data_IF_670419221248
#
_entry.id   IF_670419221248
#
_cell.length_a   1.000
_cell.length_b   1.000
_cell.length_c   1.000
_cell.angle_alpha   90.00
_cell.angle_beta   90.00
_cell.angle_gamma   90.00
#
_symmetry.space_group_name_H-M   'P 1'
#
loop_
_entity.id
_entity.type
_entity.pdbx_description
1 polymer ?
#
# COMPACT_ATOMS: atom_id res chain seq x y z
N UNK A 1 34.33 -33.67 32.53
CA UNK A 1 32.65 -32.85 31.92
C UNK A 1 33.27 -31.58 31.73
N UNK A 2 33.76 -30.41 32.38
CA UNK A 2 34.02 -29.40 31.55
C UNK A 2 35.25 -29.21 30.36
N UNK A 3 35.41 -30.50 30.08
CA UNK A 3 36.66 -30.00 28.54
C UNK A 3 35.62 -30.75 27.52
N UNK A 4 34.70 -31.81 28.28
CA UNK A 4 33.79 -31.78 27.03
C UNK A 4 32.98 -31.03 26.52
N UNK A 5 32.17 -30.38 27.71
CA UNK A 5 31.03 -28.59 27.45
C UNK A 5 32.03 -27.76 26.59
N UNK A 6 33.68 -27.65 26.81
CA UNK A 6 33.98 -26.30 25.78
C UNK A 6 34.59 -26.94 24.34
N UNK A 7 34.70 -28.64 24.50
CA UNK A 7 35.19 -28.87 23.27
C UNK A 7 33.60 -29.08 22.12
N UNK A 8 32.41 -29.11 23.23
CA UNK A 8 30.90 -28.92 22.69
C UNK A 8 30.78 -27.78 22.02
N UNK A 9 31.13 -26.77 22.63
CA UNK A 9 30.93 -24.93 22.52
C UNK A 9 32.16 -24.33 21.45
N UNK A 10 33.23 -24.80 21.51
CA UNK A 10 33.80 -24.94 19.93
C UNK A 10 33.41 -25.36 18.98
N UNK A 11 33.09 -27.05 18.85
CA UNK A 11 32.34 -27.68 17.90
C UNK A 11 30.92 -26.82 17.29
N UNK A 12 30.27 -26.24 17.95
CA UNK A 12 28.67 -25.52 18.11
C UNK A 12 29.28 -24.40 17.48
N UNK A 13 30.20 -23.56 17.71
CA UNK A 13 30.33 -21.94 17.38
C UNK A 13 31.30 -21.71 15.98
N UNK A 14 32.15 -23.43 15.49
CA UNK A 14 32.46 -23.37 14.54
C UNK A 14 31.40 -24.10 13.26
N UNK A 15 30.65 -24.76 14.00
CA UNK A 15 29.52 -24.69 12.37
C UNK A 15 28.96 -23.71 12.37
N UNK A 16 28.34 -22.72 13.49
CA UNK A 16 27.44 -21.62 12.87
C UNK A 16 28.21 -20.46 12.21
N UNK A 17 29.43 -20.08 12.33
CA UNK A 17 30.74 -19.60 11.80
C UNK A 17 31.16 -20.25 10.54
N UNK A 18 30.94 -21.47 10.11
CA UNK A 18 30.40 -21.72 8.57
C UNK A 18 29.25 -21.87 8.09
N UNK A 19 28.25 -21.52 8.41
CA UNK A 19 26.78 -21.42 8.31
C UNK A 19 26.72 -20.11 7.75
N UNK A 20 27.16 -18.80 8.73
CA UNK A 20 27.85 -17.41 8.49
C UNK A 20 28.25 -17.55 6.96
N UNK A 21 29.67 -17.80 7.09
CA UNK A 21 30.65 -18.12 6.12
C UNK A 21 29.72 -18.24 4.65
N UNK A 22 29.23 -19.52 5.10
CA UNK A 22 28.15 -20.23 3.62
C UNK A 22 27.21 -19.12 3.05
N UNK A 23 26.19 -18.16 3.92
CA UNK A 23 25.22 -17.50 3.29
C UNK A 23 26.16 -16.20 3.07
N UNK A 24 27.08 -16.08 4.03
CA UNK A 24 27.79 -14.42 2.87
C UNK A 24 28.60 -14.89 2.14
N UNK A 25 28.93 -16.08 1.41
CA UNK A 25 29.40 -16.37 0.61
C UNK A 25 28.03 -16.37 -0.77
N UNK A 26 26.79 -17.03 -0.27
CA UNK A 26 26.19 -17.03 -1.59
C UNK A 26 25.28 -15.52 -1.73
N UNK A 27 25.21 -14.70 -0.24
CA UNK A 27 25.22 -13.18 -0.42
C UNK A 27 25.93 -12.58 -1.77
N UNK A 28 27.58 -12.76 -1.45
CA UNK A 28 28.05 -12.35 -2.00
C UNK A 28 27.89 -12.79 -3.63
N UNK A 29 27.89 -14.21 -3.59
CA UNK A 29 27.37 -14.49 -5.52
C UNK A 29 26.53 -13.94 -6.06
N UNK A 30 25.07 -14.11 -5.25
CA UNK A 30 23.34 -13.24 -6.10
C UNK A 30 24.10 -12.05 -6.08
N UNK A 31 24.79 -10.98 -5.47
CA UNK A 31 25.01 -9.85 -5.53
C UNK A 31 25.78 -9.33 -6.99
N UNK A 32 26.91 -10.74 -7.24
CA UNK A 32 28.18 -10.07 -8.08
C UNK A 32 27.22 -10.71 -9.41
N UNK A 33 26.56 -11.82 -9.30
CA UNK A 33 25.49 -12.37 -10.55
C UNK A 33 24.20 -10.97 -11.08
N UNK A 34 23.83 -9.94 -10.19
CA UNK A 34 23.26 -9.02 -9.95
C UNK A 34 23.32 -7.78 -11.14
N UNK A 35 25.18 -7.63 -10.02
CA UNK A 35 26.07 -6.76 -10.83
C UNK A 35 26.21 -7.15 -12.56
N UNK A 36 26.70 -8.15 -12.65
CA UNK A 36 26.87 -9.10 -13.68
C UNK A 36 25.97 -8.58 -14.93
N UNK A 37 24.62 -8.50 -14.52
CA UNK A 37 23.24 -8.63 -15.46
C UNK A 37 23.11 -7.03 -15.77
N UNK A 38 23.10 -6.44 -14.61
CA UNK A 38 23.19 -5.01 -14.79
C UNK A 38 24.16 -4.41 -15.81
N UNK A 39 25.40 -4.50 -15.47
CA UNK A 39 27.12 -4.28 -16.65
C UNK A 39 26.34 -4.87 -17.86
N UNK A 40 26.01 -5.97 -17.92
CA UNK A 40 25.25 -6.76 -19.16
C UNK A 40 24.20 -5.72 -19.97
N UNK A 41 23.39 -5.51 -19.46
CA UNK A 41 22.25 -4.50 -19.44
C UNK A 41 22.75 -3.48 -19.91
N UNK A 42 23.49 -2.71 -19.17
CA UNK A 42 24.20 -1.83 -19.37
C UNK A 42 24.89 -1.56 -20.35
N UNK A 43 25.81 -2.29 -20.81
CA UNK A 43 26.58 -2.56 -22.30
C UNK A 43 26.12 -2.75 -23.23
N UNK A 44 24.66 -3.10 -23.38
CA UNK A 44 24.22 -3.28 -24.61
C UNK A 44 23.37 -2.30 -24.72
N UNK A 45 23.08 -0.98 -23.64
CA UNK A 45 22.54 0.04 -24.21
C UNK A 45 23.43 1.23 -24.70
N UNK A 46 24.64 1.17 -24.08
CA UNK A 46 25.83 2.33 -24.39
C UNK A 46 26.57 1.72 -25.65
N UNK A 47 26.93 0.64 -25.96
CA UNK A 47 27.56 -0.25 -26.64
C UNK A 47 28.79 0.08 -26.18
N UNK A 48 29.73 0.91 -24.74
CA UNK A 48 30.62 0.99 -24.25
C UNK A 48 30.85 0.10 -23.06
N UNK A 49 32.12 -0.48 -22.86
CA UNK A 49 32.58 -1.73 -21.90
C UNK A 49 32.73 -0.89 -20.72
N UNK A 50 32.76 -0.93 -19.84
CA UNK A 50 33.52 -0.06 -18.21
C UNK A 50 35.18 0.01 -18.49
N UNK A 51 35.53 -1.17 -18.99
CA UNK A 51 37.11 -0.83 -19.64
C UNK A 51 37.19 0.44 -20.40
N UNK A 52 36.32 0.56 -21.43
CA UNK A 52 36.30 1.56 -22.03
C UNK A 52 35.92 2.80 -21.57
N UNK A 53 35.50 3.09 -20.51
CA UNK A 53 34.87 3.93 -19.84
C UNK A 53 36.02 4.74 -18.75
N UNK A 54 36.87 3.32 -18.07
CA UNK A 54 37.69 3.92 -17.44
C UNK A 54 39.39 3.95 -18.20
N UNK A 55 38.80 4.01 -19.39
CA UNK A 55 40.35 4.98 -20.64
C UNK A 55 39.70 5.74 -20.60
N UNK A 56 38.24 6.64 -20.76
CA UNK A 56 37.62 7.65 -21.20
C UNK A 56 37.68 8.77 -19.71
N UNK A 57 37.71 8.32 -18.61
CA UNK A 57 38.37 9.51 -17.75
C UNK A 57 39.49 9.94 -17.76
N UNK A 58 40.16 10.84 -18.04
CA UNK A 58 41.79 11.37 -17.56
C UNK A 58 42.30 11.60 -16.69
N UNK A 59 41.30 11.57 -15.39
CA UNK A 59 41.80 11.36 -14.00
C UNK A 59 42.41 9.91 -13.45
N UNK A 60 41.66 8.80 -14.32
CA UNK A 60 41.32 7.73 -13.31
C UNK A 60 43.35 6.97 -13.91
N UNK A 61 43.80 7.03 -15.47
CA UNK A 61 44.67 6.97 -15.85
C UNK A 61 46.06 7.60 -15.12
N UNK A 62 45.60 8.60 -14.81
CA UNK A 62 47.03 9.34 -13.67
C UNK A 62 46.93 8.87 -12.27
N UNK A 63 45.95 8.58 -11.23
CA UNK A 63 46.03 7.94 -10.69
C UNK A 63 46.33 6.79 -10.51
N UNK A 64 46.38 6.41 -11.59
CA UNK A 64 46.89 4.44 -11.35
C UNK A 64 48.14 4.45 -11.72
N UNK A 65 48.72 5.47 -12.89
CA UNK A 65 49.97 5.93 -13.16
C UNK A 65 51.22 6.03 -11.51
N UNK A 66 50.35 6.81 -11.12
CA UNK A 66 51.03 7.38 -9.58
C UNK A 66 51.38 6.64 -8.38
N UNK A 67 50.02 5.69 -8.31
CA UNK A 67 50.29 4.49 -7.83
C UNK A 67 50.85 3.61 -8.06
N UNK A 68 51.14 3.13 -9.17
CA UNK A 68 52.18 2.29 -9.30
C UNK A 68 53.63 3.05 -9.27
N UNK A 69 53.81 4.18 -9.45
CA UNK A 69 55.01 5.03 -9.37
C UNK A 69 55.32 4.64 -7.66
N UNK A 70 54.56 5.11 -6.84
CA UNK A 70 54.65 4.98 -5.37
C UNK A 70 55.09 3.98 -5.01
N UNK A 71 54.29 2.35 -5.50
CA UNK A 71 54.64 1.28 -5.20
C UNK A 71 55.79 0.43 -5.66
N UNK A 72 56.44 1.49 -6.78
CA UNK A 72 57.90 1.20 -7.31
C UNK A 72 58.74 2.07 -6.23
N UNK A 73 58.31 3.06 -5.88
CA UNK A 73 59.54 3.54 -5.19
C UNK A 73 59.45 3.38 -3.59
N UNK A 74 58.24 2.70 -3.16
CA UNK A 74 58.10 1.82 -1.88
C UNK A 74 58.75 0.20 -2.24
N UNK A 75 58.79 -0.14 -3.41
CA UNK A 75 59.89 -1.44 -3.49
C UNK A 75 61.27 -1.15 -3.40
N UNK A 76 61.54 -0.34 -3.70
CA UNK A 76 62.95 0.43 -3.97
C UNK A 76 63.67 1.34 -2.67
N UNK A 77 62.74 1.36 -1.88
CA UNK A 77 63.03 1.53 -0.02
C UNK A 77 63.72 0.47 -0.10
N UNK A 78 64.79 0.01 0.10
CA UNK A 78 65.43 -1.32 0.77
C UNK A 78 65.47 -1.07 2.34
N UNK A 79 64.90 -2.01 3.22
CA UNK A 79 65.47 -2.12 4.54
C UNK A 79 66.43 -1.60 4.73
N UNK A 80 66.51 -0.45 5.64
CA UNK A 80 68.32 0.01 5.85
C UNK A 80 68.81 -1.37 7.01
N UNK A 81 69.57 -1.93 6.67
CA UNK A 81 70.18 -3.39 7.07
C UNK A 81 70.73 -3.12 8.58
N UNK A 82 70.57 -3.43 9.53
CA UNK A 82 70.86 -3.74 11.25
C UNK A 82 72.37 -3.62 11.55
N UNK A 83 72.91 -3.83 10.19
CA UNK A 83 74.27 -2.91 10.36
C UNK A 83 75.06 -2.02 9.55
N UNK A 84 74.08 -1.45 9.25
CA UNK A 84 74.10 0.16 8.66
C UNK A 84 73.73 0.69 9.92
N UNK A 85 72.40 0.87 11.13
CA UNK A 85 72.27 0.76 12.08
C UNK A 85 73.36 0.96 13.52
N UNK A 86 74.20 -0.58 12.98
CA UNK A 86 75.47 -0.20 13.84
C UNK A 86 76.31 0.69 13.60
N UNK A 87 76.54 1.10 12.48
CA UNK A 87 77.79 2.10 11.86
C UNK A 87 77.34 3.39 11.82
N UNK A 88 76.00 3.90 11.82
CA UNK A 88 75.23 5.21 12.36
C UNK A 88 75.17 5.25 13.63
N UNK A 89 74.99 4.27 14.97
CA UNK A 89 75.03 4.30 16.13
C UNK A 89 76.74 4.57 16.78
N UNK A 90 77.51 3.61 15.90
CA UNK A 90 79.18 3.71 16.64
C UNK A 90 79.31 5.49 15.77
N UNK A 91 78.50 5.98 15.06
CA UNK A 91 79.07 7.22 14.26
C UNK A 91 78.39 8.29 15.23
N UNK A 92 77.47 7.49 15.56
CA UNK A 92 76.20 9.01 16.65
C UNK A 92 76.97 9.01 17.68
N UNK A 93 77.94 7.75 18.36
CA UNK A 93 78.83 7.66 20.05
C UNK A 93 79.82 8.42 19.66
N UNK A 94 80.20 8.30 18.69
CA UNK A 94 81.89 8.93 18.27
C UNK A 94 81.68 10.37 18.22
N UNK A 95 80.37 10.80 17.76
CA UNK A 95 79.98 12.56 17.57
C UNK A 95 79.40 12.76 19.25
N UNK A 96 79.09 12.22 19.95
CA UNK A 96 78.29 12.45 21.55
C UNK A 96 79.65 13.01 22.28
N UNK A 97 80.86 12.03 21.97
CA UNK A 97 82.05 12.39 22.97
C UNK A 97 82.41 13.84 22.50
N UNK A 98 82.16 14.35 21.43
CA UNK A 98 83.31 15.64 20.55
C UNK A 98 82.21 16.74 20.68
N UNK A 99 80.87 16.52 21.25
CA UNK A 99 79.96 17.42 21.04
C UNK A 99 79.78 18.13 23.13
N UNK A 100 80.64 17.76 23.74
CA UNK A 100 80.77 18.07 25.43
C UNK A 100 81.96 18.53 25.69
N UNK A 101 82.91 19.23 24.71
CA UNK A 101 83.88 19.80 24.99
C UNK A 101 84.43 21.29 23.41
N UNK A 102 83.84 22.42 24.14
CA UNK A 102 84.22 22.99 23.43
C UNK A 102 84.91 23.34 21.92
N UNK A 103 86.08 23.06 23.19
CA UNK A 103 87.35 23.47 22.01
C UNK A 103 87.43 22.48 21.02
N UNK A 104 87.46 21.25 21.06
CA UNK A 104 87.13 20.55 19.98
C UNK A 104 86.49 20.68 19.07
N UNK A 105 85.21 20.99 19.04
CA UNK A 105 84.34 21.58 17.71
C UNK A 105 84.62 22.75 17.02
N UNK A 106 85.50 23.53 17.82
CA UNK A 106 85.85 24.31 16.62
C UNK A 106 87.19 24.08 15.87
N UNK A 107 88.24 22.77 15.91
CA UNK A 107 88.98 22.21 15.31
C UNK A 107 88.40 21.65 14.58
N UNK A 108 87.20 20.73 14.23
CA UNK A 108 87.14 20.00 13.42
C UNK A 108 85.63 20.29 12.60
N UNK A 109 84.43 21.62 13.10
CA UNK A 109 84.01 21.75 12.35
C UNK A 109 84.14 22.99 11.34
N UNK A 110 84.38 22.79 10.61
CA UNK A 110 84.77 23.61 9.61
C UNK A 110 83.43 24.76 9.38
N UNK A 111 83.40 26.05 9.16
CA UNK A 111 82.16 26.77 9.49
C UNK A 111 81.07 26.37 7.76
N UNK A 112 81.48 25.70 7.09
CA UNK A 112 80.85 25.69 5.83
C UNK A 112 80.39 24.11 6.15
N UNK A 113 80.84 23.46 7.20
CA UNK A 113 80.26 22.40 7.16
C UNK A 113 78.92 21.95 8.37
N UNK A 114 79.13 23.18 9.23
CA UNK A 114 78.04 23.88 9.70
C UNK A 114 76.93 24.28 9.18
N UNK A 115 77.20 25.25 8.22
CA UNK A 115 76.53 25.68 7.28
C UNK A 115 76.06 25.04 6.51
N UNK A 116 76.59 23.96 5.57
CA UNK A 116 75.70 22.89 4.97
C UNK A 116 74.60 22.35 5.88
N UNK A 117 74.98 22.10 6.83
CA UNK A 117 74.03 20.89 8.03
C UNK A 117 72.71 21.94 8.03
N UNK A 118 72.94 23.26 8.26
CA UNK A 118 71.96 24.47 8.57
C UNK A 118 70.54 23.87 7.69
N UNK A 119 71.39 24.43 6.40
CA UNK A 119 70.72 24.26 4.77
C UNK A 119 70.03 23.04 4.76
N UNK A 120 70.89 22.28 5.13
CA UNK A 120 70.19 20.91 5.10
C UNK A 120 68.82 20.39 6.00
N UNK A 121 69.27 20.83 7.23
CA UNK A 121 67.78 21.11 8.13
C UNK A 121 66.89 22.32 7.44
N UNK A 122 67.10 23.08 6.93
CA UNK A 122 66.29 24.03 6.80
C UNK A 122 65.53 23.78 5.41
N UNK A 123 66.14 23.19 4.56
CA UNK A 123 65.35 22.43 3.47
C UNK A 123 64.69 21.05 3.99
N UNK A 124 64.61 20.23 4.83
CA UNK A 124 64.22 19.41 5.39
C UNK A 124 62.98 19.49 6.22
N UNK A 125 63.14 20.75 6.73
CA UNK A 125 61.82 21.42 7.73
C UNK A 125 60.97 21.80 6.83
N UNK A 126 61.15 22.46 5.73
CA UNK A 126 60.15 23.37 4.57
C UNK A 126 60.01 21.82 4.00
N UNK A 127 60.22 21.02 3.23
CA UNK A 127 59.90 19.99 3.09
C UNK A 127 58.95 19.12 3.95
N UNK A 128 59.10 18.90 5.18
CA UNK A 128 58.45 18.80 6.26
C UNK A 128 57.09 19.12 6.43
N UNK A 129 57.14 20.83 6.44
CA UNK A 129 55.83 21.59 6.49
C UNK A 129 54.89 21.49 5.41
N UNK A 130 55.62 21.47 4.24
CA UNK A 130 55.02 21.17 2.85
C UNK A 130 54.21 19.83 2.85
N UNK A 131 54.77 18.89 3.39
CA UNK A 131 54.10 17.54 3.27
C UNK A 131 53.25 17.66 4.66
N UNK A 132 53.38 17.94 5.66
CA UNK A 132 52.20 18.24 6.73
C UNK A 132 51.32 18.95 5.90
N UNK A 133 51.27 19.78 5.27
CA UNK A 133 50.04 21.08 4.43
C UNK A 133 49.30 20.02 3.44
N UNK A 134 50.23 19.48 2.32
CA UNK A 134 49.91 17.91 1.71
C UNK A 134 48.39 17.04 2.65
N UNK A 135 49.14 16.71 3.98
CA UNK A 135 48.54 15.72 4.41
C UNK A 135 46.96 16.16 4.96
N UNK A 136 47.31 17.50 5.69
CA UNK A 136 45.93 18.52 6.23
C UNK A 136 45.09 18.70 5.17
N UNK A 137 45.50 19.07 3.91
CA UNK A 137 44.89 18.90 2.96
C UNK A 137 43.75 17.94 2.12
N UNK A 138 44.71 16.42 2.15
CA UNK A 138 43.88 15.44 1.66
C UNK A 138 43.06 15.10 2.84
N UNK A 139 43.51 14.98 4.15
CA UNK A 139 42.24 15.27 5.21
C UNK A 139 41.03 15.64 5.09
N UNK A 140 40.93 16.86 5.05
CA UNK A 140 40.06 17.94 4.81
C UNK A 140 39.42 17.60 3.54
N UNK A 141 39.89 17.48 2.26
CA UNK A 141 38.90 16.43 1.49
C UNK A 141 38.70 15.15 1.81
N UNK A 142 39.21 14.03 2.46
CA UNK A 142 38.82 12.84 3.05
C UNK A 142 37.26 13.02 3.54
N UNK A 143 37.42 14.21 4.75
CA UNK A 143 36.25 14.36 5.64
C UNK A 143 34.79 15.06 5.32
N UNK A 144 35.17 15.99 3.89
CA UNK A 144 34.01 16.28 3.20
C UNK A 144 33.41 15.27 2.10
N UNK A 145 34.12 14.21 1.73
CA UNK A 145 33.58 13.01 1.08
C UNK A 145 32.65 12.19 1.98
N UNK A 146 33.49 11.68 2.96
CA UNK A 146 32.71 11.59 4.08
C UNK A 146 31.42 11.58 4.75
N UNK A 147 31.13 12.61 4.67
CA UNK A 147 29.99 13.70 5.04
C UNK A 147 28.78 13.51 4.06
N UNK A 148 29.49 13.45 2.78
CA UNK A 148 28.55 13.11 1.54
C UNK A 148 27.90 11.94 1.33
N UNK A 149 29.13 11.11 1.89
CA UNK A 149 28.47 9.80 2.34
C UNK A 149 27.22 9.03 2.95
N UNK A 150 27.28 10.13 4.58
CA UNK A 150 26.26 9.87 5.10
C UNK A 150 24.93 10.61 4.43
N UNK A 151 25.35 11.35 3.90
CA UNK A 151 23.84 12.40 4.02
C UNK A 151 23.07 11.36 2.18
N UNK A 152 24.32 10.56 1.68
CA UNK A 152 23.60 9.64 0.25
C UNK A 152 23.07 8.40 1.03
N UNK A 153 23.46 8.23 1.99
CA UNK A 153 22.85 7.12 2.79
C UNK A 153 21.65 7.12 3.71
N UNK A 154 21.37 8.35 4.27
CA UNK A 154 20.29 9.42 4.70
C UNK A 154 19.12 9.31 3.95
N UNK A 155 19.59 9.77 2.69
CA UNK A 155 18.90 9.83 1.13
C UNK A 155 18.28 7.97 0.58
N UNK A 156 19.51 7.83 0.97
CA UNK A 156 18.69 5.94 0.09
C UNK A 156 18.12 5.50 1.47
N UNK A 157 18.15 5.40 2.55
CA UNK A 157 17.21 5.22 3.76
C UNK A 157 16.00 6.01 4.07
N UNK A 158 15.50 6.90 3.34
CA UNK A 158 14.19 7.89 3.13
C UNK A 158 13.49 7.16 2.01
N UNK A 159 14.43 7.57 1.09
CA UNK A 159 14.30 6.60 -0.37
C UNK A 159 13.30 5.32 -0.10
N UNK A 160 14.04 3.98 0.40
CA UNK A 160 13.92 2.88 1.01
C UNK A 160 12.44 3.21 1.68
N UNK A 161 12.22 3.52 2.96
CA UNK A 161 11.19 3.27 3.50
C UNK A 161 9.77 3.95 2.77
N UNK A 162 10.28 5.86 1.78
CA UNK A 162 9.08 5.75 1.02
C UNK A 162 8.47 4.99 -0.33
N UNK A 163 9.40 4.16 -0.90
CA UNK A 163 9.29 2.81 -1.31
C UNK A 163 7.95 1.95 -1.27
N UNK A 164 8.73 1.39 0.13
CA UNK A 164 7.37 0.32 0.96
C UNK A 164 6.27 1.20 1.63
N UNK A 165 6.15 2.63 1.83
CA UNK A 165 5.30 2.87 2.30
C UNK A 165 4.67 3.12 0.61
N UNK A 166 4.94 3.50 -0.29
CA UNK A 166 4.09 3.53 -1.50
C UNK A 166 3.25 1.85 -1.85
N UNK A 167 4.05 0.99 -1.72
CA UNK A 167 4.19 -0.22 -2.17
C UNK A 167 2.88 -1.07 -0.98
N UNK A 168 3.28 -0.37 -0.03
CA UNK A 168 1.76 -0.38 1.12
C UNK A 168 0.70 -0.03 0.72
N UNK A 169 0.33 1.37 0.05
CA UNK A 169 -0.45 1.87 -0.11
C UNK A 169 -1.19 1.89 -1.91
N UNK A 170 -0.36 1.33 -2.75
CA UNK A 170 -0.82 1.00 -3.59
C UNK A 170 -1.74 -0.54 -3.30
N UNK A 171 -0.56 -1.45 -2.86
CA UNK A 171 -1.77 -2.55 -2.56
C UNK A 171 -3.12 -2.61 -1.61
N UNK A 172 -2.99 -0.99 -0.60
CA UNK A 172 -4.52 -0.84 -0.32
C UNK A 172 -5.50 -0.33 -0.89
N UNK A 173 -5.22 0.36 -2.43
CA UNK A 173 -6.08 1.05 -3.14
C UNK A 173 -6.25 0.32 -4.36
N UNK A 174 -5.37 -1.44 -4.75
CA UNK A 174 -6.23 -2.37 -5.27
C UNK A 174 -6.55 -3.29 -4.33
N UNK A 175 -6.79 -3.52 -2.80
CA UNK A 175 -7.72 -4.12 -2.46
C UNK A 175 -8.70 -3.24 -2.21
N UNK A 176 -8.75 -2.12 -1.75
CA UNK A 176 -10.04 -1.29 -1.61
C UNK A 176 -10.83 -1.09 -3.44
N UNK A 177 -10.22 -1.17 -4.65
CA UNK A 177 -10.82 -1.28 -6.20
C UNK A 177 -11.52 -2.33 -5.85
N UNK A 178 -10.90 -3.74 -6.04
CA UNK A 178 -11.46 -4.63 -5.79
C UNK A 178 -12.86 -4.94 -4.93
N UNK A 179 -12.69 -4.61 -3.78
CA UNK A 179 -13.89 -4.68 -3.13
C UNK A 179 -15.04 -3.94 -3.55
N UNK A 180 -14.94 -2.96 -3.81
CA UNK A 180 -15.67 -1.80 -4.42
C UNK A 180 -16.21 -2.56 -6.04
N UNK A 181 -15.41 -2.91 -6.81
CA UNK A 181 -16.01 -4.00 -7.81
C UNK A 181 -16.72 -4.67 -7.60
N UNK A 182 -16.38 -5.61 -6.36
CA UNK A 182 -17.32 -6.87 -5.66
C UNK A 182 -18.65 -6.16 -5.08
N UNK A 183 -19.00 -5.00 -4.59
CA UNK A 183 -19.94 -4.91 -3.85
C UNK A 183 -20.81 -3.84 -5.22
N UNK A 184 -20.36 -3.12 -6.23
CA UNK A 184 -20.82 -2.98 -7.42
C UNK A 184 -21.57 -4.00 -8.26
N UNK A 185 -20.63 -4.96 -8.01
CA UNK A 185 -21.16 -6.39 -8.74
C UNK A 185 -22.45 -6.59 -8.12
N UNK A 186 -22.50 -7.26 -6.88
CA UNK A 186 -23.33 -7.69 -5.89
C UNK A 186 -24.76 -6.88 -5.84
N UNK A 187 -24.43 -5.29 -6.29
CA UNK A 187 -25.80 -4.25 -5.79
C UNK A 187 -26.37 -4.67 -7.68
N UNK A 188 -25.65 -4.47 -8.30
CA UNK A 188 -26.22 -4.80 -10.11
C UNK A 188 -26.51 -6.12 -9.92
N UNK A 189 -26.31 -7.08 -9.46
CA UNK A 189 -27.01 -8.75 -9.60
C UNK A 189 -28.40 -8.64 -8.77
N UNK A 190 -28.64 -7.67 -7.79
CA UNK A 190 -29.55 -7.79 -7.04
C UNK A 190 -30.44 -6.51 -7.33
N UNK A 191 -30.12 -5.45 -7.18
CA UNK A 191 -31.32 -4.73 -7.64
C UNK A 191 -32.04 -4.58 -8.90
N UNK A 192 -31.03 -4.92 -10.33
CA UNK A 192 -31.34 -5.27 -11.25
C UNK A 192 -33.10 -5.78 -11.34
N UNK A 193 -33.02 -6.93 -11.11
CA UNK A 193 -34.36 -8.18 -11.26
C UNK A 193 -35.02 -7.46 -10.61
N UNK A 194 -34.99 -6.68 -9.09
CA UNK A 194 -35.86 -6.78 -8.01
C UNK A 194 -36.68 -5.17 -9.08
N UNK A 195 -35.65 -4.39 -9.14
CA UNK A 195 -36.12 -3.13 -10.11
C UNK A 195 -37.28 -3.72 -11.45
N UNK A 196 -37.20 -4.30 -12.10
CA UNK A 196 -38.00 -5.05 -12.92
C UNK A 196 -39.21 -5.68 -12.52
N UNK A 197 -39.24 -6.18 -11.65
CA UNK A 197 -40.33 -7.06 -10.99
C UNK A 197 -41.07 -5.98 -10.08
N UNK A 198 -40.24 -4.92 -9.19
CA UNK A 198 -41.18 -3.79 -8.75
C UNK A 198 -42.02 -3.11 -10.13
N UNK A 199 -41.29 -2.87 -10.80
CA UNK A 199 -41.89 -1.66 -12.15
C UNK A 199 -42.97 -2.61 -12.71
N UNK A 200 -42.65 -3.47 -12.78
CA UNK A 200 -43.98 -4.43 -13.91
C UNK A 200 -45.08 -4.84 -12.58
N UNK A 201 -45.08 -5.46 -11.27
CA UNK A 201 -45.71 -5.69 -10.82
C UNK A 201 -46.88 -4.13 -9.84
N UNK A 202 -46.01 -3.70 -9.30
CA UNK A 202 -46.96 -2.59 -9.31
C UNK A 202 -47.19 -1.47 -10.21
N UNK A 203 -46.93 -2.03 -11.53
CA UNK A 203 -47.45 -0.91 -13.12
C UNK A 203 -48.45 -1.65 -12.83
N UNK A 204 -48.93 -3.03 -12.90
CA UNK A 204 -49.81 -3.90 -13.81
C UNK A 204 -50.65 -3.78 -12.39
N UNK A 205 -50.35 -3.46 -11.25
CA UNK A 205 -51.64 -2.98 -10.18
C UNK A 205 -52.32 -1.96 -10.24
N UNK A 206 -51.55 -0.76 -10.32
CA UNK A 206 -51.71 0.29 -10.20
C UNK A 206 -52.79 0.97 -11.49
N UNK A 207 -52.18 0.03 -12.74
CA UNK A 207 -53.14 -0.31 -14.07
C UNK A 207 -54.40 -0.33 -13.94
N UNK A 208 -54.86 -1.31 -13.56
CA UNK A 208 -55.81 -2.01 -13.14
C UNK A 208 -56.76 -1.46 -12.37
N UNK A 209 -56.19 -1.02 -11.03
CA UNK A 209 -57.07 -0.07 -10.38
C UNK A 209 -57.64 1.30 -10.76
N UNK A 210 -56.58 2.03 -11.17
CA UNK A 210 -56.30 2.87 -12.07
C UNK A 210 -57.42 3.14 -13.53
N UNK A 211 -57.83 2.06 -14.12
CA UNK A 211 -58.24 1.96 -15.37
C UNK A 211 -57.27 2.42 -16.59
N UNK A 212 -56.01 1.38 -16.24
CA UNK A 212 -54.80 2.01 -17.32
C UNK A 212 -54.32 3.43 -17.10
N UNK A 213 -54.40 4.40 -16.46
CA UNK A 213 -53.80 5.72 -16.23
C UNK A 213 -52.74 5.47 -15.75
N UNK A 214 -52.56 4.77 -14.84
CA UNK A 214 -50.95 4.98 -14.16
C UNK A 214 -50.86 3.37 -14.56
N UNK A 215 -50.07 3.25 -15.54
CA UNK A 215 -49.70 1.47 -16.06
C UNK A 215 -48.41 1.30 -15.76
N UNK A 216 -47.73 2.30 -16.04
CA UNK A 216 -45.96 2.39 -15.98
C UNK A 216 -45.61 2.94 -14.90
N UNK A 217 -44.53 2.22 -13.78
CA UNK A 217 -43.64 2.38 -12.95
C UNK A 217 -42.35 2.58 -13.07
N UNK A 218 -41.45 3.66 -12.89
CA UNK A 218 -39.63 3.35 -13.20
C UNK A 218 -39.68 3.75 -11.49
N UNK A 219 -37.97 3.01 -11.78
CA UNK A 219 -37.61 3.51 -10.13
C UNK A 219 -35.90 3.47 -10.50
N UNK A 220 -35.53 4.59 -10.13
CA UNK A 220 -33.87 4.41 -10.26
C UNK A 220 -33.09 3.82 -9.79
N UNK A 221 -32.12 3.52 -10.74
CA UNK A 221 -30.75 2.27 -10.09
C UNK A 221 -29.91 2.83 -9.53
N UNK A 222 -29.85 4.13 -9.32
CA UNK A 222 -29.21 5.07 -8.25
C UNK A 222 -29.60 5.05 -6.34
N UNK A 223 -30.99 6.03 -6.52
CA UNK A 223 -31.41 6.60 -5.42
C UNK A 223 -32.73 5.82 -5.67
N UNK A 224 -33.41 4.46 -5.90
CA UNK A 224 -34.57 4.41 -6.01
C UNK A 224 -35.82 5.01 -5.79
N UNK A 225 -35.33 6.22 -6.52
CA UNK A 225 -36.62 7.09 -6.70
C UNK A 225 -37.46 6.80 -8.18
N UNK A 226 -39.04 6.39 -7.19
CA UNK A 226 -40.28 6.26 -8.10
C UNK A 226 -40.71 7.25 -9.15
N UNK A 227 -40.65 7.28 -9.94
CA UNK A 227 -41.42 8.05 -11.14
C UNK A 227 -42.82 7.20 -11.61
N UNK A 228 -43.90 7.62 -11.96
CA UNK A 228 -45.20 7.27 -12.66
C UNK A 228 -45.46 7.79 -13.95
N UNK A 229 -46.08 6.98 -15.11
CA UNK A 229 -46.31 7.64 -16.04
C UNK A 229 -47.87 7.61 -16.27
N UNK A 230 -48.30 9.05 -16.45
CA UNK A 230 -49.35 9.41 -16.72
C UNK A 230 -50.29 9.52 -17.66
N UNK A 231 -50.60 8.65 -18.38
CA UNK A 231 -51.39 8.31 -19.22
C UNK A 231 -52.34 9.54 -19.96
N UNK A 232 -52.86 10.77 -19.56
CA UNK A 232 -53.37 11.68 -20.32
C UNK A 232 -52.34 12.77 -20.36
N UNK A 233 -51.57 12.95 -19.71
CA UNK A 233 -50.26 13.93 -20.37
C UNK A 233 -49.37 13.49 -20.96
N UNK A 234 -49.06 12.09 -20.96
CA UNK A 234 -47.91 11.00 -21.63
C UNK A 234 -46.69 11.83 -21.36
N UNK A 235 -46.36 11.76 -20.14
CA UNK A 235 -44.93 12.28 -19.56
C UNK A 235 -44.78 11.43 -17.89
N UNK A 236 -43.67 11.04 -18.20
CA UNK A 236 -43.08 10.92 -16.54
C UNK A 236 -42.60 11.85 -15.33
N UNK A 237 -43.86 11.73 -14.05
CA UNK A 237 -44.36 12.37 -13.21
C UNK A 237 -43.11 12.01 -11.73
N UNK A 238 -43.18 12.76 -10.79
CA UNK A 238 -43.09 12.26 -9.57
C UNK A 238 -44.46 12.27 -9.03
N UNK A 239 -44.53 10.82 -8.28
CA UNK A 239 -45.70 10.19 -7.59
C UNK A 239 -46.50 11.33 -6.61
N UNK A 240 -45.47 12.59 -6.36
CA UNK A 240 -46.27 13.84 -5.33
C UNK A 240 -47.14 14.44 -5.81
N UNK A 241 -47.35 14.45 -7.26
CA UNK A 241 -47.98 15.00 -8.03
C UNK A 241 -49.74 14.21 -7.60
N UNK A 242 -49.71 13.22 -7.65
CA UNK A 242 -50.96 12.40 -7.43
C UNK A 242 -52.21 12.76 -6.54
N UNK A 243 -52.91 12.65 -6.63
CA UNK A 243 -53.92 13.00 -5.46
C UNK A 243 -53.56 12.09 -4.40
N UNK A 244 -53.79 12.19 -3.15
CA UNK A 244 -53.42 11.79 -1.54
C UNK A 244 -54.20 9.81 -1.97
N UNK A 245 -55.35 9.68 -2.33
CA UNK A 245 -56.12 8.02 -2.35
C UNK A 245 -55.29 7.49 -3.53
N UNK A 246 -54.56 8.28 -5.09
CA UNK A 246 -53.81 7.64 -5.69
C UNK A 246 -52.03 7.47 -5.46
N UNK A 247 -51.88 8.30 -4.59
CA UNK A 247 -50.45 8.28 -3.89
C UNK A 247 -50.22 6.36 -2.92
N UNK A 248 -51.44 6.69 -2.25
CA UNK A 248 -51.56 5.44 -1.25
C UNK A 248 -52.03 4.06 -1.93
N UNK A 249 -52.70 4.28 -3.51
CA UNK A 249 -52.42 3.54 -4.09
C UNK A 249 -51.42 2.74 -4.85
N UNK A 250 -50.61 3.55 -5.15
CA UNK A 250 -49.28 3.75 -5.55
C UNK A 250 -48.30 3.07 -4.27
N UNK A 251 -48.48 3.54 -3.24
CA UNK A 251 -48.00 3.02 -2.39
C UNK A 251 -48.08 1.66 -2.04
N UNK A 252 -49.42 1.04 -1.54
CA UNK A 252 -50.08 -0.25 -1.66
C UNK A 252 -49.16 -1.38 -2.99
N UNK A 253 -49.20 -0.20 -4.10
CA UNK A 253 -48.89 -1.77 -5.00
C UNK A 253 -47.29 -1.66 -5.13
N UNK A 254 -46.47 -0.82 -4.64
CA UNK A 254 -45.36 -1.02 -4.44
C UNK A 254 -44.67 -1.93 -3.48
N UNK A 255 -45.97 -2.10 -2.29
CA UNK A 255 -45.34 -2.82 -1.27
C UNK A 255 -45.88 -4.14 -1.34
N UNK A 256 -47.12 -4.37 -2.11
CA UNK A 256 -47.16 -5.67 -2.51
C UNK A 256 -45.90 -6.63 -3.64
N UNK A 257 -45.90 -5.52 -4.73
CA UNK A 257 -44.40 -5.79 -5.31
C UNK A 257 -43.24 -6.32 -4.99
N UNK A 258 -42.58 -5.90 -3.63
CA UNK A 258 -42.10 -5.64 -2.80
C UNK A 258 -41.65 -7.25 -2.15
N UNK A 259 -43.53 -7.45 -1.58
CA UNK A 259 -43.48 -8.75 -1.03
C UNK A 259 -43.35 -9.83 -1.56
N UNK A 260 -43.59 -9.41 -3.06
CA UNK A 260 -43.30 -10.68 -3.58
C UNK A 260 -41.98 -11.07 -4.29
N UNK A 261 -41.16 -9.88 -4.31
CA UNK A 261 -39.56 -10.25 -4.77
C UNK A 261 -38.99 -10.57 -3.52
N UNK A 262 -39.15 -10.02 -1.72
CA UNK A 262 -38.73 -10.96 -0.52
C UNK A 262 -39.55 -12.48 -0.55
N UNK A 263 -40.46 -12.78 -1.08
CA UNK A 263 -40.80 -13.87 -0.75
C UNK A 263 -40.16 -14.97 -1.66
N UNK A 264 -39.23 -14.76 -2.56
CA UNK A 264 -38.78 -15.45 -3.18
C UNK A 264 -39.80 -16.42 -4.16
N UNK A 265 -41.23 -16.54 -4.71
CA UNK A 265 -41.86 -17.42 -5.06
C UNK A 265 -42.42 -18.20 -4.35
N UNK A 266 -42.29 -18.09 -2.86
CA UNK A 266 -43.48 -18.54 -1.73
C UNK A 266 -44.55 -17.49 -1.94
N UNK A 267 -45.16 -17.88 -1.35
CA UNK A 267 -47.11 -17.42 -1.15
C UNK A 267 -47.41 -17.43 0.27
N UNK A 268 -46.55 -16.73 1.26
CA UNK A 268 -47.08 -16.22 2.62
C UNK A 268 -48.22 -15.84 2.92
N UNK A 269 -49.26 -15.68 4.08
CA UNK A 269 -50.18 -15.24 4.39
C UNK A 269 -49.98 -13.54 3.74
N UNK A 270 -50.78 -13.10 2.99
CA UNK A 270 -50.98 -11.40 2.87
C UNK A 270 -51.68 -10.98 4.01
N UNK A 271 -51.33 -10.17 4.88
CA UNK A 271 -52.01 -9.39 5.99
C UNK A 271 -52.36 -8.09 5.72
N UNK A 272 -53.70 -7.12 5.71
CA UNK A 272 -54.09 -5.79 4.79
C UNK A 272 -54.97 -5.54 6.26
N UNK A 273 -55.09 -4.55 6.76
CA UNK A 273 -55.30 -3.63 7.70
C UNK A 273 -55.90 -2.82 6.91
N UNK A 274 -57.60 -2.26 6.95
CA UNK A 274 -58.09 -1.57 6.16
C UNK A 274 -57.48 -0.91 5.09
N UNK A 275 -57.20 -1.61 4.01
CA UNK A 275 -56.30 -1.45 2.82
C UNK A 275 -56.98 -0.32 2.42
N UNK A 276 -58.48 -0.18 2.11
CA UNK A 276 -59.33 0.73 1.15
C UNK A 276 -59.54 1.68 1.94
N UNK A 277 -59.34 2.44 3.19
CA UNK A 277 -59.66 3.58 3.64
C UNK A 277 -59.72 4.70 2.62
N UNK A 278 -58.91 4.99 1.76
CA UNK A 278 -58.84 6.42 0.52
C UNK A 278 -59.30 5.60 -0.95
N UNK A 279 -59.88 4.70 -1.23
CA UNK A 279 -60.32 3.42 -2.24
C UNK A 279 -61.47 4.54 -2.22
N UNK A 280 -62.20 4.61 -3.52
CA UNK A 280 -63.33 5.01 -4.25
C UNK A 280 -63.84 3.84 -4.50
N UNK A 281 -65.48 3.76 -4.54
CA UNK A 281 -66.02 2.41 -4.83
C UNK A 281 -65.66 1.83 -5.92
N UNK A 282 -65.21 2.51 -7.40
CA UNK A 282 -64.74 1.54 -8.56
C UNK A 282 -63.49 1.23 -8.46
N UNK A 283 -62.71 2.02 -7.72
CA UNK A 283 -61.24 1.32 -7.51
C UNK A 283 -61.14 0.01 -6.26
N UNK A 284 -61.90 0.50 -5.42
CA UNK A 284 -62.04 -0.78 -4.33
C UNK A 284 -62.59 -2.12 -4.95
N UNK A 285 -64.15 -1.73 -5.94
CA UNK A 285 -64.56 -3.05 -6.69
C UNK A 285 -63.24 -3.69 -7.70
N UNK A 286 -61.98 -2.92 -8.33
CA UNK A 286 -61.15 -3.59 -8.68
C UNK A 286 -60.15 -3.93 -7.94
N UNK A 287 -59.74 -3.85 -6.87
CA UNK A 287 -58.87 -4.01 -6.06
C UNK A 287 -59.23 -5.58 -5.25
N UNK A 288 -60.45 -5.56 -5.16
CA UNK A 288 -61.30 -6.76 -4.18
C UNK A 288 -61.17 -7.79 -5.57
N UNK A 289 -61.59 -7.38 -6.69
CA UNK A 289 -61.89 -8.78 -8.27
C UNK A 289 -60.12 -9.15 -8.00
N UNK A 290 -59.05 -8.14 -7.90
CA UNK A 290 -57.78 -8.97 -8.11
C UNK A 290 -57.43 -9.41 -7.03
N UNK A 291 -57.70 -9.15 -5.57
CA UNK A 291 -57.55 -9.82 -4.32
C UNK A 291 -58.23 -11.46 -4.12
N UNK A 292 -59.23 -11.73 -5.41
CA UNK A 292 -60.29 -12.69 -5.53
C UNK A 292 -59.30 -13.80 -6.32
N UNK A 293 -58.82 -13.11 -7.10
CA UNK A 293 -58.04 -14.13 -8.42
C UNK A 293 -56.41 -14.64 -7.38
N UNK A 294 -56.16 -13.55 -7.07
CA UNK A 294 -54.91 -13.43 -6.01
C UNK A 294 -54.90 -15.04 -4.67
N UNK A 295 -56.46 -14.78 -4.28
CA UNK A 295 -56.73 -15.43 -3.44
C UNK A 295 -56.19 -17.63 -3.76
N UNK A 296 -56.59 -17.81 -4.88
CA UNK A 296 -56.35 -19.26 -5.47
C UNK A 296 -55.26 -19.51 -4.89
N UNK A 297 -53.97 -18.50 -5.12
CA UNK A 297 -52.72 -19.07 -4.84
C UNK A 297 -52.33 -18.88 -3.40
N UNK A 298 -52.74 -17.88 -2.70
CA UNK A 298 -52.20 -17.12 -1.82
C UNK A 298 -53.37 -16.83 -0.56
N UNK A 299 -53.37 -17.50 0.85
CA UNK A 299 -54.20 -16.70 1.81
C UNK A 299 -54.37 -15.69 1.78
N UNK A 300 -55.43 -14.61 2.33
CA UNK A 300 -55.15 -13.33 2.09
C UNK A 300 -56.23 -13.11 3.61
N UNK A 301 -55.78 -12.68 4.49
CA UNK A 301 -56.32 -12.05 5.64
C UNK A 301 -56.73 -9.97 5.59
N UNK A 302 -58.02 -9.70 5.93
CA UNK A 302 -58.43 -8.27 5.80
C UNK A 302 -58.86 -8.19 6.99
N UNK A 303 -57.99 -7.30 7.61
CA UNK A 303 -58.34 -6.86 8.80
C UNK A 303 -59.61 -5.28 8.57
N UNK A 304 -60.70 -5.35 9.29
CA UNK A 304 -61.23 -3.91 9.12
C UNK A 304 -62.30 -3.88 10.16
N UNK A 305 -62.89 -2.75 10.20
CA UNK A 305 -63.98 -2.24 10.59
C UNK A 305 -65.05 -2.02 9.92
N UNK A 306 -65.20 -2.52 8.51
CA UNK A 306 -66.24 -1.56 7.35
C UNK A 306 -67.32 -2.88 6.97
N UNK A 307 -68.48 -3.09 7.30
CA UNK A 307 -68.93 -3.88 7.06
C UNK A 307 -69.41 -4.55 5.48
N UNK A 308 -68.81 -3.05 4.95
CA UNK A 308 -69.24 -3.59 2.76
C UNK A 308 -68.62 -4.73 2.38
N UNK A 309 -67.02 -5.29 2.51
CA UNK A 309 -66.36 -6.04 2.50
C UNK A 309 -67.03 -7.68 2.41
N UNK A 310 -67.78 -7.38 3.29
CA UNK A 310 -68.36 -9.05 3.89
C UNK A 310 -68.72 -9.43 2.68
N UNK A 311 -69.38 -9.06 1.66
CA UNK A 311 -69.93 -9.76 0.54
C UNK A 311 -68.80 -10.53 -0.51
N UNK A 312 -67.90 -9.88 -0.14
CA UNK A 312 -66.47 -10.51 -1.46
C UNK A 312 -65.76 -11.39 -0.75
N UNK A 313 -65.72 -11.50 0.79
CA UNK A 313 -65.26 -12.23 1.53
C UNK A 313 -65.43 -13.75 1.45
N UNK A 314 -64.64 -15.16 1.49
CA UNK A 314 -65.36 -16.11 1.47
C UNK A 314 -65.97 -16.73 2.88
N UNK A 315 -65.42 -16.26 3.71
CA UNK A 315 -65.64 -16.24 5.19
C UNK A 315 -64.85 -14.93 5.97
N UNK A 316 -66.24 -14.74 6.99
CA UNK A 316 -66.23 -13.45 7.77
C UNK A 316 -66.07 -14.13 9.03
N UNK A 317 -65.39 -13.63 9.38
CA UNK A 317 -64.85 -13.47 11.51
C UNK A 317 -65.25 -12.40 11.99
N UNK A 318 -66.33 -12.20 12.74
CA UNK A 318 -66.60 -11.43 13.31
C UNK A 318 -65.91 -11.50 15.02
N UNK A 319 -64.98 -10.56 15.15
CA UNK A 319 -64.36 -10.75 16.47
C UNK A 319 -64.95 -10.22 17.90
N UNK A 320 -65.79 -9.37 17.61
CA UNK A 320 -66.71 -9.33 18.68
C UNK A 320 -67.52 -10.40 19.20
N UNK A 321 -68.31 -11.55 18.56
CA UNK A 321 -68.69 -12.52 19.07
C UNK A 321 -67.66 -13.55 19.26
N UNK A 322 -66.54 -13.94 18.53
CA UNK A 322 -65.59 -14.32 19.01
C UNK A 322 -65.45 -14.40 20.57
N UNK A 323 -65.10 -13.01 21.04
CA UNK A 323 -64.54 -12.42 22.37
C UNK A 323 -66.06 -12.50 23.14
N UNK A 324 -66.78 -12.92 23.12
CA UNK A 324 -68.64 -12.80 23.94
C UNK A 324 -68.17 -14.47 23.50
N UNK A 325 -68.10 -15.56 23.06
CA UNK A 325 -68.05 -16.66 23.36
C UNK A 325 -66.79 -17.44 24.28
N UNK A 326 -65.33 -16.82 24.21
CA UNK A 326 -64.88 -16.76 24.57
C UNK A 326 -64.53 -16.15 26.55
N UNK A 327 -65.63 -15.64 26.73
CA UNK A 327 -65.43 -15.28 27.95
C UNK A 327 -66.89 -16.52 28.87
N UNK A 328 -66.19 -17.05 29.67
CA UNK A 328 -67.39 -17.77 30.18
C UNK A 328 -67.87 -17.27 30.88
N UNK A 329 -69.52 -17.53 30.42
CA UNK A 329 -70.78 -17.00 31.31
C UNK A 329 -70.76 -16.80 32.95
N UNK A 330 -70.46 -16.05 33.77
CA UNK A 330 -70.11 -15.99 34.91
C UNK A 330 -69.09 -16.38 36.20
N UNK A 331 -68.46 -15.74 36.51
CA UNK A 331 -67.84 -15.36 37.97
C UNK A 331 -69.42 -15.09 38.82
#
# INVERSE_FOLDING_TARGET
LLSAFLGWQQRSRGRAARQVLGENRRQQQLRAEELAREREGWEARTGLSPEDLLKALPGTQKLLQDIAALERSLREIEPVDEAQWKIVRRELRLSQDTLEDPEMLMLFLKPQDIAQKERERQTLTAQWEENRRQRDRIQAILEHDSLHQDMLADLDEKLCETRERLAYLEQQARVGQLAWEGLEQARRATLHPARQILETEAGNLLGLISQARYAQVSVDDEDLACRIFISETQRWEDPGVLSEGTFDQFYLSLRLALGEILAGGKKPPLLLDDPFATFDAARQGRFLDWLKIRSREQQILIFTCRSDYARHAEQVIDLQKVRESATPAGR
#
